data_IF_382014608735
#
_entry.id   IF_382014608735
#
_cell.length_a   1.000
_cell.length_b   1.000
_cell.length_c   1.000
_cell.angle_alpha   90.00
_cell.angle_beta   90.00
_cell.angle_gamma   90.00
#
_symmetry.space_group_name_H-M   'P 1'
#
loop_
_entity.id
_entity.type
_entity.pdbx_description
1 polymer ?
#
# COMPACT_ATOMS: atom_id res chain seq x y z
N UNK A 1 5.82 16.70 -4.58
CA UNK A 1 5.64 15.32 -3.40
C UNK A 1 4.23 15.52 -3.03
N UNK A 2 3.50 14.48 -3.73
CA UNK A 2 1.51 14.41 -3.28
C UNK A 2 2.05 14.06 -1.49
N UNK A 3 0.60 14.44 -1.52
CA UNK A 3 0.35 14.31 0.50
C UNK A 3 -0.43 12.71 0.35
N UNK A 4 0.18 11.64 1.07
CA UNK A 4 -0.74 11.00 1.34
C UNK A 4 -1.19 10.55 2.64
N UNK A 5 -2.60 9.35 2.49
CA UNK A 5 -2.43 9.00 3.81
C UNK A 5 -1.97 8.42 4.55
N UNK A 6 -2.53 7.62 5.27
CA UNK A 6 -1.92 6.86 6.71
C UNK A 6 -1.38 5.47 6.10
N UNK A 7 -0.01 4.96 6.48
CA UNK A 7 -0.01 3.75 6.18
C UNK A 7 -0.70 2.42 6.45
N UNK A 8 0.02 1.03 5.54
CA UNK A 8 -1.06 -0.20 6.21
C UNK A 8 -0.32 -0.43 7.58
N UNK A 9 0.68 -0.03 8.11
CA UNK A 9 0.90 -0.32 9.60
C UNK A 9 0.08 0.43 10.56
N UNK A 10 -0.51 1.58 10.16
CA UNK A 10 -1.30 2.06 11.20
C UNK A 10 -2.86 1.98 11.18
N UNK A 11 -3.22 1.87 9.71
CA UNK A 11 -4.65 1.04 9.32
C UNK A 11 -5.08 0.42 9.89
N UNK A 12 -3.69 -0.99 9.65
CA UNK A 12 -4.18 -2.27 10.68
C UNK A 12 -4.30 -2.33 12.39
N UNK A 13 -3.42 -1.26 12.63
CA UNK A 13 -3.46 -1.22 14.18
C UNK A 13 -4.43 -0.06 14.60
N UNK A 14 -5.23 0.49 13.81
CA UNK A 14 -6.68 0.90 14.53
C UNK A 14 -7.85 0.23 14.39
N UNK A 15 -7.62 -0.82 13.69
CA UNK A 15 -8.61 -2.17 13.73
C UNK A 15 -8.93 -2.15 14.95
N UNK A 16 -9.91 -2.61 15.61
CA UNK A 16 -10.32 -3.81 16.49
C UNK A 16 -9.74 -4.91 16.77
N UNK A 17 -9.62 -6.03 15.77
CA UNK A 17 -8.76 -6.33 15.25
C UNK A 17 -7.87 -6.31 14.60
N UNK A 18 -6.60 -5.98 14.75
CA UNK A 18 -5.30 -5.66 14.62
C UNK A 18 -4.91 -6.56 12.93
N UNK A 19 -5.63 -7.15 12.52
CA UNK A 19 -5.43 -7.61 11.36
C UNK A 19 -6.52 -7.26 10.14
N UNK A 20 -6.08 -7.28 8.36
CA UNK A 20 -6.83 -6.95 7.52
C UNK A 20 -8.09 -8.32 7.62
N UNK A 21 -9.21 -8.21 6.80
CA UNK A 21 -9.48 -9.76 6.33
C UNK A 21 -8.78 -9.98 5.05
N UNK A 22 -8.89 -11.46 4.86
CA UNK A 22 -8.62 -11.56 3.55
C UNK A 22 -8.80 -11.12 2.17
N UNK A 23 -9.84 -10.64 2.27
CA UNK A 23 -10.39 -10.08 0.82
C UNK A 23 -9.07 -8.22 0.72
N UNK A 24 -9.55 -7.77 1.78
CA UNK A 24 -8.60 -6.55 2.00
C UNK A 24 -6.85 -6.81 1.96
N UNK A 25 -6.74 -7.89 2.55
CA UNK A 25 -5.67 -8.01 2.64
C UNK A 25 -4.87 -8.48 0.70
N UNK A 26 -5.78 -9.34 -0.08
CA UNK A 26 -5.50 -9.57 -1.58
C UNK A 26 -5.35 -8.43 -2.21
N UNK A 27 -6.39 -7.76 -2.39
CA UNK A 27 -6.71 -6.50 -2.93
C UNK A 27 -5.32 -5.37 -2.72
N UNK A 28 -4.59 -5.53 -2.30
CA UNK A 28 -3.21 -4.58 -1.46
C UNK A 28 -1.95 -5.42 -2.20
N UNK A 29 -2.23 -6.10 -2.05
CA UNK A 29 -1.23 -7.36 -2.72
C UNK A 29 -0.94 -7.35 -4.04
N UNK A 30 -2.29 -7.71 -4.47
CA UNK A 30 -2.63 -6.98 -5.91
C UNK A 30 -2.20 -5.58 -6.66
N UNK A 31 -2.41 -4.23 -6.08
CA UNK A 31 -2.31 -3.19 -6.05
C UNK A 31 0.07 -3.05 -5.72
N UNK A 32 0.11 -3.52 -4.93
CA UNK A 32 1.47 -3.73 -4.44
C UNK A 32 2.24 -4.13 -5.95
N UNK A 33 1.71 -5.19 -6.11
CA UNK A 33 2.32 -6.39 -7.14
C UNK A 33 2.79 -5.80 -8.05
N UNK A 34 1.57 -4.79 -8.80
CA UNK A 34 0.77 -4.40 -10.21
C UNK A 34 2.41 -2.66 -9.98
N UNK A 35 2.14 -2.37 -8.69
CA UNK A 35 3.05 -0.76 -8.38
C UNK A 35 4.71 -1.27 -8.90
N UNK A 36 4.96 -2.80 -8.10
CA UNK A 36 6.41 -3.11 -8.22
C UNK A 36 6.77 -3.50 -9.53
N UNK A 37 5.70 -4.39 -10.53
CA UNK A 37 5.91 -4.77 -11.29
C UNK A 37 6.02 -3.48 -12.82
N UNK A 38 5.12 -2.39 -12.83
CA UNK A 38 5.79 -1.13 -13.60
C UNK A 38 7.32 -0.82 -13.02
N UNK A 39 7.52 -0.74 -11.28
CA UNK A 39 9.07 -0.56 -11.16
C UNK A 39 10.29 -1.39 -11.37
N UNK A 40 9.52 -2.61 -11.86
CA UNK A 40 10.87 -3.40 -12.26
C UNK A 40 10.98 -3.38 -13.74
N UNK A 41 10.00 -3.01 -14.56
CA UNK A 41 9.87 -2.70 -16.10
C UNK A 41 10.95 -1.62 -16.69
N UNK A 42 11.08 -0.69 -15.47
CA UNK A 42 11.59 0.50 -15.73
C UNK A 42 13.13 0.37 -15.13
N UNK A 43 13.52 -0.64 -15.14
CA UNK A 43 14.61 -0.89 -14.21
C UNK A 43 15.33 -0.85 -13.05
N UNK A 44 13.71 -0.20 -12.12
CA UNK A 44 14.09 0.09 -10.73
C UNK A 44 13.89 -0.95 -9.77
N UNK A 45 14.73 -1.18 -8.35
CA UNK A 45 14.14 -1.66 -7.42
C UNK A 45 13.49 -1.56 -6.30
N UNK A 46 12.75 -1.34 -5.39
CA UNK A 46 12.13 -0.68 -4.39
C UNK A 46 12.90 -0.87 -3.00
N UNK A 47 13.34 -2.31 -3.20
CA UNK A 47 14.43 -2.81 -2.24
C UNK A 47 13.72 -2.46 -0.88
N UNK A 48 12.55 -2.23 -0.12
CA UNK A 48 11.73 -1.58 1.02
C UNK A 48 10.33 -1.77 1.08
N UNK A 49 9.96 -3.26 0.62
CA UNK A 49 8.71 -2.95 0.35
C UNK A 49 8.29 -4.13 1.83
N UNK A 50 7.47 -3.00 2.55
CA UNK A 50 6.83 -3.37 3.64
C UNK A 50 5.61 -2.55 3.85
N UNK A 51 4.78 -2.95 4.91
CA UNK A 51 3.43 -2.27 5.38
C UNK A 51 3.38 -0.53 5.81
N UNK A 52 4.91 -0.21 5.81
CA UNK A 52 4.67 0.93 6.69
C UNK A 52 5.31 1.89 5.23
N UNK A 53 5.36 1.79 4.31
CA UNK A 53 5.83 1.88 2.89
C UNK A 53 5.07 1.90 2.30
N UNK A 54 3.31 1.23 2.16
CA UNK A 54 2.27 1.17 0.93
C UNK A 54 1.12 2.26 2.16
N UNK A 55 0.95 3.50 1.57
CA UNK A 55 0.06 4.51 2.12
C UNK A 55 -1.24 4.21 1.29
N UNK A 56 -2.38 4.60 2.15
CA UNK A 56 -3.35 4.56 0.91
C UNK A 56 -3.58 6.26 0.45
N UNK A 57 -4.05 6.64 -0.79
CA UNK A 57 -4.52 8.09 -1.08
C UNK A 57 -5.04 8.75 0.02
N UNK A 58 -5.41 10.18 -0.31
CA UNK A 58 -6.29 10.94 0.21
C UNK A 58 -7.46 11.20 -1.12
N UNK A 59 -9.12 11.40 -0.27
CA UNK A 59 -9.79 11.57 -0.70
C UNK A 59 -9.88 12.36 -2.25
N UNK A 60 -10.57 11.48 -3.28
CA UNK A 60 -11.25 10.56 -3.35
C UNK A 60 -10.54 9.17 -3.83
N UNK A 61 -8.75 9.05 -3.96
CA UNK A 61 -7.69 7.98 -3.68
C UNK A 61 -7.88 6.62 -2.69
N UNK A 62 -8.74 6.72 -1.63
CA UNK A 62 -8.41 6.32 -0.41
C UNK A 62 -8.23 4.64 -0.41
N UNK A 63 -9.08 4.26 -1.90
CA UNK A 63 -9.13 2.89 -2.39
C UNK A 63 -7.29 2.51 -3.11
N UNK A 64 -6.59 3.36 -3.54
CA UNK A 64 -5.40 3.27 -4.02
C UNK A 64 -4.26 3.47 -2.81
N UNK A 65 -2.82 2.24 -3.29
CA UNK A 65 -1.99 1.81 -2.67
C UNK A 65 -0.55 2.58 -2.99
N UNK A 66 0.08 4.10 -2.63
CA UNK A 66 0.94 4.20 -3.14
C UNK A 66 2.13 3.31 -2.41
N UNK A 67 2.97 2.97 -3.08
CA UNK A 67 4.53 3.01 -2.43
C UNK A 67 5.24 3.95 -2.33
N UNK A 68 6.16 4.19 -0.57
CA UNK A 68 6.73 5.40 -0.98
C UNK A 68 8.69 5.12 -1.26
#
# INVERSE_FOLDING_TARGET
MQILGKNLTTLRKERIEPKFTFSTAFRIGEQVAHALQYLHETGYIHRDVKPSNCCIGVPPETAIIYLK
#
